data_IF_060345642827
#
_entry.id   IF_060345642827
#
_cell.length_a   1.000
_cell.length_b   1.000
_cell.length_c   1.000
_cell.angle_alpha   90.00
_cell.angle_beta   90.00
_cell.angle_gamma   90.00
#
_symmetry.space_group_name_H-M   'P 1'
#
loop_
_entity.id
_entity.type
_entity.pdbx_description
1 polymer ?
#
# COMPACT_ATOMS: atom_id res chain seq x y z
N UNK A 1 -7.33 -26.41 -10.48
CA UNK A 1 -6.52 -25.30 -10.86
C UNK A 1 -6.70 -24.73 -9.46
N UNK A 2 -5.62 -24.64 -8.79
CA UNK A 2 -5.35 -23.97 -7.41
C UNK A 2 -5.78 -22.27 -7.50
N UNK A 3 -6.49 -21.68 -6.90
CA UNK A 3 -7.33 -20.72 -6.77
C UNK A 3 -5.43 -19.60 -6.39
N UNK A 4 -5.17 -18.51 -7.00
CA UNK A 4 -4.16 -17.78 -6.80
C UNK A 4 -4.67 -17.24 -5.44
N UNK A 5 -3.76 -17.79 -4.90
CA UNK A 5 -4.21 -17.07 -3.28
C UNK A 5 -3.93 -15.48 -2.70
N UNK A 6 -3.16 -15.21 -4.19
CA UNK A 6 -2.65 -13.63 -3.83
C UNK A 6 -4.02 -13.05 -4.21
N UNK A 7 -5.08 -12.92 -4.74
CA UNK A 7 -5.87 -12.37 -4.66
C UNK A 7 -7.11 -11.96 -3.53
N UNK A 8 -6.81 -12.96 -2.93
CA UNK A 8 -7.33 -13.05 -1.29
C UNK A 8 -6.60 -12.30 -0.20
N UNK A 9 -5.61 -11.35 -0.24
CA UNK A 9 -4.75 -11.09 0.80
C UNK A 9 -5.03 -9.58 0.54
N UNK A 10 -5.56 -8.95 1.91
CA UNK A 10 -5.75 -7.19 2.05
C UNK A 10 -4.47 -6.60 2.88
N UNK A 11 -3.40 -6.48 2.62
CA UNK A 11 -2.17 -6.10 4.12
C UNK A 11 -2.77 -4.41 4.52
N UNK A 12 -3.00 -4.50 5.23
CA UNK A 12 -3.12 -3.17 6.38
C UNK A 12 -2.05 -3.42 7.09
N UNK A 13 -0.95 -1.88 7.21
CA UNK A 13 -0.04 -1.15 8.18
C UNK A 13 0.02 0.00 8.52
N UNK A 14 0.63 0.49 9.72
CA UNK A 14 0.52 1.71 10.13
C UNK A 14 1.45 2.58 9.14
N UNK A 15 2.47 2.45 8.76
CA UNK A 15 3.71 2.87 8.21
C UNK A 15 3.35 2.27 6.28
N UNK A 16 3.63 3.57 5.37
CA UNK A 16 3.41 2.89 4.06
C UNK A 16 4.78 2.51 3.75
N UNK A 17 5.02 1.78 2.80
CA UNK A 17 5.58 0.51 2.13
C UNK A 17 6.54 1.45 1.23
N UNK A 18 7.91 1.29 1.15
CA UNK A 18 9.09 1.55 0.92
C UNK A 18 9.12 1.99 -0.79
N UNK A 19 9.59 3.53 -0.84
CA UNK A 19 9.20 3.86 -2.45
C UNK A 19 7.81 3.83 -3.36
N UNK A 20 6.65 4.35 -2.53
CA UNK A 20 5.60 4.37 -3.31
C UNK A 20 4.97 5.92 -2.97
N UNK A 21 4.07 6.19 -3.70
CA UNK A 21 3.57 7.34 -3.67
C UNK A 21 2.73 8.22 -2.23
N UNK A 22 2.88 6.87 -1.58
CA UNK A 22 2.64 7.02 -0.37
C UNK A 22 3.54 7.60 0.91
N UNK A 23 4.64 7.05 0.59
CA UNK A 23 5.97 7.10 1.52
C UNK A 23 7.07 8.48 1.12
N UNK A 24 6.24 9.21 0.37
CA UNK A 24 7.24 10.34 -0.12
C UNK A 24 6.76 11.79 0.55
N UNK A 25 7.74 12.19 1.68
CA UNK A 25 7.98 13.26 2.77
C UNK A 25 8.97 14.53 2.42
N UNK A 26 8.69 15.56 1.38
CA UNK A 26 10.12 16.50 1.89
C UNK A 26 11.50 15.58 1.28
N UNK A 27 10.81 15.19 -0.37
CA UNK A 27 11.53 15.25 -1.22
C UNK A 27 12.30 13.87 -0.89
N UNK A 28 11.89 13.37 0.51
CA UNK A 28 12.75 11.73 0.82
C UNK A 28 11.96 11.00 1.00
N UNK A 29 12.23 9.53 0.88
CA UNK A 29 11.31 8.59 1.12
C UNK A 29 11.44 8.09 2.26
N UNK A 30 10.27 7.66 2.84
CA UNK A 30 10.01 7.50 4.48
C UNK A 30 9.36 5.95 4.58
N UNK A 31 9.07 5.30 3.89
CA UNK A 31 8.84 3.87 3.65
C UNK A 31 9.15 3.22 4.00
N UNK A 32 8.65 1.80 4.26
CA UNK A 32 8.98 0.04 5.21
C UNK A 32 9.38 -0.53 4.14
N UNK A 33 10.66 -0.74 4.20
CA UNK A 33 11.30 -1.48 3.03
C UNK A 33 10.81 -2.97 3.10
N UNK A 34 10.73 -3.59 4.27
CA UNK A 34 10.03 -4.70 4.73
C UNK A 34 8.72 -5.19 4.12
N UNK A 35 7.87 -4.15 4.11
CA UNK A 35 6.32 -4.05 3.67
C UNK A 35 6.48 -3.86 2.29
N UNK A 36 7.29 -3.79 1.02
CA UNK A 36 7.69 -3.40 -0.09
C UNK A 36 7.73 -5.20 -0.42
N UNK A 37 8.91 -5.67 0.40
CA UNK A 37 9.25 -7.03 0.18
C UNK A 37 8.33 -7.95 0.28
N UNK A 38 7.22 -7.97 1.66
CA UNK A 38 6.22 -8.45 1.56
C UNK A 38 5.21 -8.40 0.52
N UNK A 39 4.82 -7.36 -0.43
CA UNK A 39 4.40 -6.47 -1.56
C UNK A 39 4.48 -7.46 -2.69
N UNK A 40 5.68 -7.33 -2.77
CA UNK A 40 6.21 -8.37 -4.21
C UNK A 40 6.43 -9.29 -4.38
N UNK A 41 6.38 -10.12 -3.19
CA UNK A 41 6.57 -11.52 -2.54
C UNK A 41 5.20 -11.82 -2.89
N UNK A 42 3.91 -11.39 -2.47
CA UNK A 42 2.61 -12.01 -1.94
C UNK A 42 1.74 -11.59 -3.25
N UNK A 43 2.18 -10.51 -3.69
CA UNK A 43 0.96 -9.75 -4.33
C UNK A 43 -0.30 -9.00 -4.06
N UNK A 44 -0.74 -8.51 -2.72
CA UNK A 44 -2.30 -8.49 -2.29
C UNK A 44 -2.93 -8.29 -3.33
N UNK A 45 -4.10 -7.64 -3.46
CA UNK A 45 -5.01 -7.30 -4.06
C UNK A 45 -5.04 -6.03 -3.79
N UNK A 46 -4.93 -5.63 -2.35
CA UNK A 46 -4.64 -3.97 -1.55
C UNK A 46 -3.95 -4.06 -0.38
N UNK A 47 -3.27 -2.83 -0.42
CA UNK A 47 -2.49 -2.58 0.68
C UNK A 47 -2.61 -1.03 1.43
N UNK A 48 -3.22 -1.16 2.19
CA UNK A 48 -3.71 0.15 3.16
C UNK A 48 -2.26 0.39 3.90
N UNK A 49 -2.67 2.00 4.09
CA UNK A 49 -1.29 2.62 5.04
C UNK A 49 -1.82 3.92 5.41
N UNK A 50 -1.59 4.53 6.43
CA UNK A 50 -1.21 5.50 7.01
C UNK A 50 0.29 6.22 7.45
N UNK A 51 0.34 6.60 8.75
CA UNK A 51 1.37 7.02 9.59
C UNK A 51 1.58 8.59 8.45
N UNK A 52 1.59 9.16 7.20
CA UNK A 52 1.77 10.37 7.10
C UNK A 52 0.04 10.80 6.45
N UNK A 53 0.19 12.03 6.65
CA UNK A 53 -1.03 12.91 6.69
C UNK A 53 -1.16 13.61 5.39
N UNK A 54 0.42 13.96 5.26
CA UNK A 54 0.54 14.99 4.01
C UNK A 54 -0.01 13.81 2.52
N UNK A 55 0.12 12.44 3.24
CA UNK A 55 -0.06 11.49 1.96
C UNK A 55 -1.35 10.88 2.04
N UNK A 56 -2.53 11.58 2.68
CA UNK A 56 -3.78 11.58 2.66
C UNK A 56 -4.22 11.15 1.01
N UNK A 57 -4.70 10.44 0.67
CA UNK A 57 -5.31 9.65 -0.59
C UNK A 57 -4.49 9.18 -1.69
N UNK A 58 -3.41 9.56 -1.33
CA UNK A 58 -2.24 8.72 -2.32
C UNK A 58 -2.58 7.30 -2.82
N UNK A 59 -2.46 7.38 -3.84
CA UNK A 59 -2.30 5.78 -4.73
C UNK A 59 -1.02 5.34 -5.30
N UNK A 60 -0.46 3.70 -5.50
CA UNK A 60 0.51 3.76 -5.97
C UNK A 60 -0.04 2.22 -6.36
N UNK A 61 0.96 1.75 -7.19
CA UNK A 61 0.85 0.22 -7.84
C UNK A 61 2.55 -0.50 -7.32
N UNK A 62 1.98 -1.78 -6.85
CA UNK A 62 3.80 -2.27 -6.30
C UNK A 62 3.52 -3.88 -7.11
N UNK A 63 3.50 -4.01 -8.88
CA UNK A 63 3.06 -4.99 -9.53
C UNK A 63 1.36 -4.50 -9.54
N UNK A 64 0.81 -5.72 -8.83
CA UNK A 64 -0.19 -5.53 -9.10
C UNK A 64 -1.48 -4.97 -8.14
N UNK A 65 -0.48 -4.89 -6.66
CA UNK A 65 -1.11 -4.72 -5.58
C UNK A 65 -1.17 -3.08 -5.79
N UNK A 66 -2.85 -2.53 -5.87
CA UNK A 66 -3.12 -1.89 -5.59
C UNK A 66 -2.51 -0.81 -3.57
N UNK A 67 -1.12 -0.09 -3.74
CA UNK A 67 -1.01 0.68 -2.51
C UNK A 67 -1.83 2.04 -1.81
N UNK A 68 -2.61 2.28 -1.25
CA UNK A 68 -3.21 3.39 -0.62
C UNK A 68 -2.96 4.06 0.68
N UNK A 69 -3.41 4.92 0.69
CA UNK A 69 -3.24 5.65 2.29
C UNK A 69 -4.31 6.66 2.30
N UNK A 70 -5.65 5.87 2.93
CA UNK A 70 -7.02 6.71 2.93
C UNK A 70 -7.49 7.73 3.79
N UNK A 71 -6.06 8.24 4.54
CA UNK A 71 -5.87 9.02 5.69
C UNK A 71 -7.58 9.23 6.01
N UNK A 72 -7.81 9.99 7.18
CA UNK A 72 -8.50 10.31 8.31
C UNK A 72 -10.33 10.05 7.40
N UNK A 73 -10.58 10.98 6.23
CA UNK A 73 -12.08 10.34 5.70
C UNK A 73 -12.16 8.66 5.29
N UNK A 74 -10.78 8.78 5.43
CA UNK A 74 -11.28 7.31 4.12
C UNK A 74 -11.46 7.27 2.82
N UNK A 75 -12.00 6.01 2.50
CA UNK A 75 -11.85 5.59 0.56
C UNK A 75 -12.95 4.28 0.50
N UNK A 76 -13.28 4.62 -0.18
CA UNK A 76 -14.07 3.54 -0.64
C UNK A 76 -13.95 3.02 -2.11
N UNK A 77 -13.56 1.39 -2.36
CA UNK A 77 -13.36 0.95 -3.16
C UNK A 77 -14.26 -0.25 -3.68
N UNK A 78 -14.33 -0.27 -5.10
CA UNK A 78 -15.04 -1.39 -6.00
C UNK A 78 -14.15 -2.25 -6.69
N UNK A 79 -13.89 -3.56 -6.60
CA UNK A 79 -13.07 -4.38 -6.81
C UNK A 79 -13.53 -5.20 -7.53
#
# INVERSE_FOLDING_TARGET
MKGNTAQHIILVTHGPPYNTAADRLDGQLRGNRSFLRFIKKHQPLLAVCGHLHENAKKMDYVGNTLVVNPGSPGMVFEF
#
